data_IF_376694958841
#
_entry.id   IF_376694958841
#
_cell.length_a   1.000
_cell.length_b   1.000
_cell.length_c   1.000
_cell.angle_alpha   90.00
_cell.angle_beta   90.00
_cell.angle_gamma   90.00
#
_symmetry.space_group_name_H-M   'P 1'
#
loop_
_entity.id
_entity.type
_entity.pdbx_description
1 polymer ?
#
# COMPACT_ATOMS: atom_id res chain seq x y z
N UNK A 1 16.77 -24.09 2.44
CA UNK A 1 16.67 -23.16 1.20
C UNK A 1 15.27 -22.82 1.10
N UNK A 2 14.86 -21.42 1.60
CA UNK A 2 13.89 -20.84 1.09
C UNK A 2 13.37 -20.56 -0.06
N UNK A 3 12.18 -21.79 -0.28
CA UNK A 3 11.19 -21.57 -1.58
C UNK A 3 10.18 -20.99 -1.76
N UNK A 4 10.66 -19.54 -1.08
CA UNK A 4 9.50 -18.64 -1.22
C UNK A 4 8.66 -18.22 -2.58
N UNK A 5 9.40 -18.84 -3.74
CA UNK A 5 8.92 -18.02 -4.81
C UNK A 5 7.73 -19.43 -5.36
N UNK A 6 7.83 -20.29 -4.87
CA UNK A 6 7.13 -21.40 -5.14
C UNK A 6 5.97 -21.78 -4.37
N UNK A 7 5.62 -21.39 -3.40
CA UNK A 7 4.49 -21.87 -2.53
C UNK A 7 3.79 -20.84 -2.77
N UNK A 8 3.66 -19.54 -4.03
CA UNK A 8 2.69 -18.91 -4.28
C UNK A 8 0.82 -19.77 -4.50
N UNK A 9 1.66 -20.77 -5.59
CA UNK A 9 0.58 -21.64 -6.45
C UNK A 9 0.03 -22.27 -5.65
N UNK A 10 0.76 -23.31 -4.39
CA UNK A 10 0.00 -23.70 -3.55
C UNK A 10 -1.17 -23.07 -2.80
N UNK A 11 -0.53 -21.61 -2.20
CA UNK A 11 -1.93 -20.91 -1.39
C UNK A 11 -3.33 -20.87 -2.40
N UNK A 12 -2.66 -20.64 -3.73
CA UNK A 12 -3.92 -19.79 -4.94
C UNK A 12 -4.68 -21.06 -4.74
N UNK A 13 -3.98 -22.50 -5.43
CA UNK A 13 -5.12 -24.08 -5.11
C UNK A 13 -5.74 -24.11 -3.90
N UNK A 14 -5.15 -24.03 -2.70
CA UNK A 14 -5.74 -24.01 -1.69
C UNK A 14 -6.93 -23.11 -1.85
N UNK A 15 -6.58 -21.73 -1.20
CA UNK A 15 -7.82 -20.53 -1.89
C UNK A 15 -9.14 -20.92 -2.64
N UNK A 16 -8.73 -21.31 -4.23
CA UNK A 16 -9.73 -21.90 -4.95
C UNK A 16 -10.88 -22.74 -4.51
N UNK A 17 -9.76 -23.84 -4.12
CA UNK A 17 -10.94 -25.20 -3.32
C UNK A 17 -11.75 -24.67 -2.39
N UNK A 18 -11.18 -23.65 -1.07
CA UNK A 18 -11.89 -23.27 -0.10
C UNK A 18 -12.93 -22.28 -0.72
N UNK A 19 -13.15 -21.85 -1.37
CA UNK A 19 -14.02 -20.83 -2.18
C UNK A 19 -14.97 -21.77 -2.97
N UNK A 20 -14.49 -22.99 -3.58
CA UNK A 20 -15.47 -23.86 -3.96
C UNK A 20 -16.34 -24.60 -3.04
N UNK A 21 -15.73 -25.17 -1.90
CA UNK A 21 -16.05 -25.60 -0.57
C UNK A 21 -17.41 -25.10 0.10
N UNK A 22 -16.58 -23.20 0.20
CA UNK A 22 -17.99 -22.25 0.76
C UNK A 22 -19.00 -22.32 -0.39
N UNK A 23 -18.68 -22.53 -1.31
CA UNK A 23 -20.33 -22.02 -2.20
C UNK A 23 -21.63 -22.35 -1.78
N UNK A 24 -21.43 -23.25 -0.92
CA UNK A 24 -22.98 -24.21 -0.40
C UNK A 24 -23.43 -23.35 0.68
N UNK A 25 -22.77 -22.98 1.22
CA UNK A 25 -22.93 -21.74 2.53
C UNK A 25 -22.51 -20.63 2.34
N UNK A 26 -22.52 -19.69 1.20
CA UNK A 26 -22.55 -18.33 1.13
C UNK A 26 -24.05 -17.79 0.43
N UNK A 27 -24.34 -16.61 0.78
CA UNK A 27 -25.58 -15.87 0.79
C UNK A 27 -25.03 -14.44 -0.05
N UNK A 28 -25.47 -14.24 -0.75
CA UNK A 28 -25.48 -13.03 -1.65
C UNK A 28 -25.79 -11.72 -0.77
N UNK A 29 -24.73 -11.14 -0.27
CA UNK A 29 -24.80 -10.35 0.55
C UNK A 29 -24.81 -8.86 -0.34
N UNK A 30 -25.60 -7.64 -0.23
CA UNK A 30 -25.29 -6.50 -1.33
C UNK A 30 -24.27 -5.39 -0.51
N UNK A 31 -24.01 -4.61 -1.21
CA UNK A 31 -22.87 -3.68 -0.20
C UNK A 31 -23.67 -2.89 0.46
N UNK A 32 -23.12 -1.96 1.10
CA UNK A 32 -24.45 -0.75 1.70
C UNK A 32 -24.76 0.31 1.10
N UNK A 33 -24.10 0.30 -0.33
CA UNK A 33 -24.58 1.46 -1.38
C UNK A 33 -25.14 0.51 -2.65
N UNK A 34 -24.75 -0.64 -2.81
CA UNK A 34 -26.13 -1.61 -3.89
C UNK A 34 -27.51 -1.69 -3.11
N UNK A 35 -27.71 -1.06 -1.76
CA UNK A 35 -28.77 -1.46 -1.17
C UNK A 35 -30.27 -1.12 -2.38
N UNK A 36 -29.77 0.07 -2.83
CA UNK A 36 -31.54 0.21 -4.05
C UNK A 36 -31.59 -0.63 -5.14
N UNK A 37 -30.37 -1.58 -5.27
CA UNK A 37 -30.79 -2.58 -6.75
C UNK A 37 -31.36 -3.36 -5.70
N UNK A 38 -32.84 -3.70 -6.33
CA UNK A 38 -33.36 -5.24 -6.28
C UNK A 38 -32.58 -6.30 -6.34
N UNK A 39 -32.23 -6.91 -4.99
CA UNK A 39 -31.35 -8.04 -5.06
C UNK A 39 -32.16 -9.53 -6.22
N UNK A 40 -31.47 -10.05 -6.96
CA UNK A 40 -32.25 -10.87 -7.57
C UNK A 40 -32.04 -11.73 -6.66
N UNK A 41 -33.22 -12.70 -5.90
CA UNK A 41 -33.14 -14.19 -4.99
C UNK A 41 -32.58 -15.29 -5.87
N UNK A 42 -32.48 -15.04 -7.24
CA UNK A 42 -31.89 -16.14 -8.30
C UNK A 42 -30.87 -16.39 -9.22
N UNK A 43 -29.95 -14.99 -8.25
CA UNK A 43 -28.46 -15.27 -8.78
C UNK A 43 -27.74 -16.02 -8.25
N UNK A 44 -27.09 -16.72 -9.35
CA UNK A 44 -26.12 -17.88 -9.20
C UNK A 44 -24.82 -17.46 -8.50
N UNK A 45 -24.98 -17.86 -7.61
CA UNK A 45 -23.93 -17.88 -6.76
C UNK A 45 -21.97 -17.95 -7.38
N UNK A 46 -21.66 -17.06 -8.10
CA UNK A 46 -20.02 -16.61 -8.16
C UNK A 46 -18.82 -16.91 -7.52
N UNK A 47 -17.49 -17.15 -7.53
CA UNK A 47 -16.80 -17.41 -6.52
C UNK A 47 -16.77 -15.52 -6.00
N UNK A 48 -16.72 -14.72 -6.96
CA UNK A 48 -16.86 -13.24 -6.19
C UNK A 48 -18.10 -13.83 -5.06
N UNK A 49 -18.68 -13.31 -5.17
CA UNK A 49 -19.93 -13.47 -4.57
C UNK A 49 -19.31 -14.10 -2.87
N UNK A 50 -18.58 -15.89 -2.95
CA UNK A 50 -18.43 -16.45 -2.22
C UNK A 50 -17.56 -15.64 -1.62
N UNK A 51 -16.52 -15.14 -2.15
CA UNK A 51 -15.22 -14.32 -1.65
C UNK A 51 -15.71 -13.21 -0.48
N UNK A 52 -16.68 -12.76 -1.31
CA UNK A 52 -17.46 -11.29 -0.57
C UNK A 52 -18.11 -11.56 0.95
N UNK A 53 -18.89 -13.04 0.99
CA UNK A 53 -19.45 -13.68 2.04
C UNK A 53 -18.78 -14.40 3.13
N UNK A 54 -17.39 -14.76 2.43
CA UNK A 54 -16.14 -15.56 3.01
C UNK A 54 -16.15 -15.43 4.91
N UNK A 55 -15.96 -14.17 4.89
CA UNK A 55 -16.09 -13.45 6.36
C UNK A 55 -17.19 -13.89 7.01
N UNK A 56 -18.56 -13.76 6.92
CA UNK A 56 -19.37 -14.42 7.97
C UNK A 56 -19.03 -15.92 7.97
N UNK A 57 -18.81 -16.49 6.91
CA UNK A 57 -18.32 -17.99 6.95
C UNK A 57 -17.47 -18.40 8.29
N UNK A 58 -16.21 -17.46 7.79
CA UNK A 58 -15.14 -17.61 8.56
C UNK A 58 -15.51 -17.69 10.35
N UNK A 59 -16.36 -16.09 10.39
CA UNK A 59 -17.43 -15.97 11.97
C UNK A 59 -17.89 -16.87 12.52
N UNK A 60 -18.91 -17.85 11.86
CA UNK A 60 -19.84 -18.71 12.30
C UNK A 60 -19.21 -20.33 12.47
N UNK A 61 -18.03 -20.54 11.64
CA UNK A 61 -17.12 -21.47 12.03
C UNK A 61 -16.32 -21.46 13.36
N UNK A 62 -16.07 -19.68 13.25
CA UNK A 62 -15.24 -19.71 14.85
C UNK A 62 -13.80 -19.75 14.79
N UNK A 63 -12.63 -19.34 15.81
CA UNK A 63 -11.40 -19.64 15.71
C UNK A 63 -10.82 -20.78 16.13
N UNK A 64 -10.64 -22.12 15.56
CA UNK A 64 -9.99 -22.95 15.76
C UNK A 64 -8.60 -22.81 16.23
N UNK A 65 -8.06 -21.19 16.10
CA UNK A 65 -6.79 -21.31 16.57
C UNK A 65 -6.49 -20.89 18.24
N UNK A 66 -5.40 -21.57 18.48
CA UNK A 66 -5.42 -21.67 20.52
C UNK A 66 -4.81 -20.15 19.97
N UNK A 67 -5.02 -19.51 21.50
CA UNK A 67 -4.96 -17.66 22.11
C UNK A 67 -3.38 -17.91 21.53
N UNK A 68 -3.04 -16.75 21.38
CA UNK A 68 -1.92 -16.08 20.86
C UNK A 68 -0.91 -16.25 21.87
N UNK A 69 0.34 -16.76 22.31
CA UNK A 69 0.98 -16.76 23.62
C UNK A 69 1.44 -15.27 23.79
N UNK A 70 0.92 -14.55 25.20
CA UNK A 70 0.95 -13.41 25.56
C UNK A 70 2.19 -12.86 25.44
N UNK A 71 2.83 -11.92 24.64
CA UNK A 71 4.00 -11.63 24.90
C UNK A 71 4.99 -11.04 26.38
N UNK A 72 4.12 -10.80 26.90
CA UNK A 72 4.69 -9.83 28.51
C UNK A 72 4.24 -8.54 28.22
N UNK A 73 4.06 -7.78 29.02
CA UNK A 73 4.47 -6.30 28.94
C UNK A 73 6.20 -6.18 29.58
N UNK A 74 7.16 -5.46 28.95
CA UNK A 74 8.17 -5.42 29.82
C UNK A 74 7.99 -4.37 31.05
N UNK A 75 8.78 -4.36 32.26
CA UNK A 75 8.68 -3.62 33.00
C UNK A 75 8.72 -2.26 33.42
N UNK A 76 8.64 -1.96 31.87
CA UNK A 76 8.91 -0.57 31.03
C UNK A 76 10.17 0.12 31.81
N UNK A 77 10.09 1.90 32.31
CA UNK A 77 11.36 2.03 32.56
C UNK A 77 10.74 2.18 33.90
N UNK A 78 12.10 1.85 34.87
CA UNK A 78 12.07 2.25 35.98
C UNK A 78 11.60 3.41 36.48
N UNK A 79 10.67 3.61 37.47
CA UNK A 79 10.01 5.00 38.29
C UNK A 79 11.42 5.65 38.58
N UNK A 80 11.03 6.86 38.09
CA UNK A 80 12.00 8.07 38.51
C UNK A 80 12.79 8.21 37.55
N UNK A 81 13.03 6.96 36.64
CA UNK A 81 14.35 7.70 35.53
C UNK A 81 14.12 8.49 34.49
N UNK A 82 14.95 9.21 33.99
CA UNK A 82 15.08 10.22 33.35
C UNK A 82 16.01 10.46 32.49
N UNK A 83 15.67 10.56 31.61
CA UNK A 83 16.82 10.53 30.06
C UNK A 83 17.09 12.04 30.30
N UNK A 84 18.17 12.53 29.92
CA UNK A 84 19.38 13.07 29.17
C UNK A 84 18.15 14.14 28.20
N UNK A 85 17.87 15.03 28.17
CA UNK A 85 17.56 15.83 26.85
C UNK A 85 18.73 15.62 25.89
N UNK A 86 17.69 15.69 24.51
CA UNK A 86 18.95 15.16 23.65
C UNK A 86 19.45 16.71 22.90
N UNK A 87 20.99 16.83 22.68
CA UNK A 87 20.92 18.16 22.05
C UNK A 87 20.44 19.01 21.17
N UNK A 88 19.97 20.18 21.11
CA UNK A 88 19.24 21.12 20.59
C UNK A 88 20.34 21.49 19.61
N UNK A 89 20.24 21.09 18.04
CA UNK A 89 21.69 21.96 17.10
C UNK A 89 20.27 22.74 16.49
N UNK A 90 20.97 24.52 16.05
CA UNK A 90 20.58 25.61 15.85
C UNK A 90 20.49 25.08 14.46
N UNK A 91 19.40 25.90 14.40
CA UNK A 91 18.15 26.15 12.97
C UNK A 91 19.24 26.86 11.78
N UNK A 92 19.85 26.39 11.07
CA UNK A 92 20.62 27.24 10.77
C UNK A 92 19.15 27.99 9.45
N UNK A 93 18.61 28.92 9.91
CA UNK A 93 17.36 30.02 8.85
C UNK A 93 18.33 30.24 7.59
N UNK A 94 18.37 30.25 6.59
CA UNK A 94 18.51 30.47 5.25
C UNK A 94 18.40 31.66 5.50
N UNK A 95 19.19 33.04 5.06
CA UNK A 95 19.04 34.61 4.60
C UNK A 95 18.71 34.25 3.37
N UNK A 96 18.16 35.02 3.16
CA UNK A 96 17.78 35.58 1.39
C UNK A 96 19.13 35.47 1.12
N UNK A 97 20.46 35.00 0.28
CA UNK A 97 21.43 35.87 -0.50
C UNK A 97 21.12 37.14 -1.06
N UNK A 98 21.68 38.27 -1.13
CA UNK A 98 20.93 39.46 -1.85
C UNK A 98 21.91 38.92 -3.47
N UNK A 99 22.28 38.35 -4.33
CA UNK A 99 22.23 38.39 -5.64
C UNK A 99 22.78 39.92 -5.93
N UNK A 100 24.16 40.29 -5.49
CA UNK A 100 24.37 41.79 -6.07
C UNK A 100 24.50 41.76 -7.79
N UNK A 101 23.53 42.57 -8.27
CA UNK A 101 23.71 42.23 -10.28
C UNK A 101 25.10 42.44 -10.15
N UNK A 102 25.70 41.10 -10.90
CA UNK A 102 26.75 40.91 -11.24
C UNK A 102 26.44 41.46 -12.99
N UNK A 103 26.68 42.86 -13.73
CA UNK A 103 26.13 43.17 -15.26
C UNK A 103 27.23 42.19 -15.97
N UNK A 104 26.99 40.98 -16.39
CA UNK A 104 27.51 40.45 -17.56
C UNK A 104 27.28 41.24 -18.68
N UNK A 105 28.06 41.90 -19.10
CA UNK A 105 28.09 42.35 -20.62
C UNK A 105 28.15 41.35 -21.41
N UNK A 106 26.70 40.97 -21.69
CA UNK A 106 26.50 39.43 -22.49
C UNK A 106 26.30 40.35 -24.36
N UNK A 107 27.14 40.13 -25.02
CA UNK A 107 27.32 40.22 -26.28
C UNK A 107 27.10 39.18 -27.26
N UNK A 108 25.30 38.56 -27.76
CA UNK A 108 25.02 37.93 -28.59
C UNK A 108 26.41 37.74 -29.75
N UNK A 109 27.02 36.61 -29.63
CA UNK A 109 28.02 36.35 -30.87
C UNK A 109 27.05 35.75 -31.95
N UNK A 110 27.21 36.59 -32.85
CA UNK A 110 26.65 35.97 -34.13
C UNK A 110 26.89 35.36 -34.80
N UNK A 111 26.35 34.07 -34.57
CA UNK A 111 26.88 32.90 -35.55
C UNK A 111 26.22 33.08 -37.11
N UNK A 112 27.16 33.59 -38.07
CA UNK A 112 27.08 33.71 -39.19
C UNK A 112 26.84 31.97 -39.78
N UNK A 113 25.57 31.64 -40.10
CA UNK A 113 25.27 30.51 -41.28
C UNK A 113 25.56 30.92 -42.31
N UNK A 114 27.03 30.20 -42.33
CA UNK A 114 27.25 29.91 -44.03
C UNK A 114 26.94 28.97 -44.42
N UNK A 115 25.52 28.87 -44.79
CA UNK A 115 25.25 27.72 -45.86
C UNK A 115 25.69 27.68 -47.32
N UNK A 116 27.16 27.00 -47.17
CA UNK A 116 27.66 26.67 -48.12
C UNK A 116 26.43 25.77 -49.51
N UNK A 117 26.05 26.40 -50.61
CA UNK A 117 25.57 25.57 -51.76
C UNK A 117 26.77 24.93 -52.34
N UNK A 118 26.56 23.90 -52.73
CA UNK A 118 27.27 23.13 -53.68
C UNK A 118 26.76 21.95 -54.34
N UNK A 119 26.65 21.59 -55.12
CA UNK A 119 26.30 20.50 -56.07
C UNK A 119 24.42 20.89 -56.46
N UNK A 120 24.35 20.84 -57.31
CA UNK A 120 24.55 20.19 -58.49
C UNK A 120 24.32 18.88 -59.11
#
# INVERSE_FOLDING_TARGET
>A
MSNSCENWFKLTLIAYVNLWAARNLAVVLPHPWEQYLKTNKSVKITPSLVQRDFYRIILTLGTMATSPKPRGYSTGRIKGYKKTPRTRHQVIKGTEQKFSKITKNWHPRRRSLSIISIFQ
#
